data_IF_750366817178
#
_entry.id   IF_750366817178
#
_cell.length_a   1.000
_cell.length_b   1.000
_cell.length_c   1.000
_cell.angle_alpha   90.00
_cell.angle_beta   90.00
_cell.angle_gamma   90.00
#
_symmetry.space_group_name_H-M   'P 1'
#
loop_
_entity.id
_entity.type
_entity.pdbx_description
1 polymer ?
#
# COMPACT_ATOMS: atom_id res chain seq x y z
N UNK A 1 14.48 31.87 -3.42
CA UNK A 1 14.26 30.87 -2.79
C UNK A 1 15.35 30.24 -2.55
N UNK A 2 15.67 30.30 -1.17
CA UNK A 2 16.91 29.19 -0.60
C UNK A 2 16.38 27.92 -0.69
N UNK A 3 17.15 27.15 -1.52
CA UNK A 3 16.99 25.98 -1.64
C UNK A 3 17.99 25.27 -0.63
N UNK A 4 16.96 24.79 0.70
CA UNK A 4 18.10 24.18 2.14
C UNK A 4 18.74 23.37 0.87
N UNK A 5 20.17 23.09 1.97
CA UNK A 5 21.15 22.26 2.35
C UNK A 5 20.71 20.69 2.25
N UNK A 6 19.51 20.62 2.49
CA UNK A 6 19.14 19.18 2.34
C UNK A 6 18.08 18.83 0.94
N UNK A 7 18.15 19.96 -0.23
CA UNK A 7 17.70 19.49 -1.15
C UNK A 7 19.39 18.93 -2.22
N UNK A 8 20.44 19.24 -1.87
CA UNK A 8 21.54 19.58 -2.56
C UNK A 8 22.21 17.80 -1.78
N UNK A 9 21.77 17.43 -0.72
CA UNK A 9 22.24 16.31 -0.40
C UNK A 9 21.29 14.67 -1.12
N UNK A 10 20.19 14.88 -0.59
CA UNK A 10 19.06 14.40 -2.07
C UNK A 10 19.40 14.21 -3.27
N UNK A 11 20.02 15.26 -3.94
CA UNK A 11 20.69 14.91 -5.25
C UNK A 11 21.71 14.07 -5.41
N UNK A 12 22.75 13.95 -4.60
CA UNK A 12 23.98 13.40 -4.83
C UNK A 12 23.31 11.24 -4.32
N UNK A 13 22.31 11.35 -3.52
CA UNK A 13 21.70 10.45 -3.20
C UNK A 13 20.48 9.57 -4.15
N UNK A 14 19.76 10.47 -4.85
CA UNK A 14 18.72 10.35 -4.98
C UNK A 14 19.09 11.43 -6.34
N UNK A 15 19.24 11.34 -7.66
CA UNK A 15 19.14 12.36 -8.57
C UNK A 15 18.15 12.75 -9.13
N UNK A 16 16.92 12.13 -9.19
CA UNK A 16 15.90 12.70 -9.46
C UNK A 16 15.01 12.07 -8.63
N UNK A 17 13.80 12.56 -8.45
CA UNK A 17 12.19 12.24 -7.83
C UNK A 17 11.88 10.52 -8.07
N UNK A 18 11.81 9.96 -7.22
CA UNK A 18 11.44 8.50 -7.30
C UNK A 18 10.67 8.22 -8.04
N UNK A 19 9.35 8.53 -8.13
CA UNK A 19 8.07 8.71 -8.88
C UNK A 19 8.76 8.56 -10.63
N UNK A 20 9.70 9.85 -10.77
CA UNK A 20 10.67 10.02 -12.07
C UNK A 20 11.18 8.36 -12.47
N UNK A 21 11.67 8.17 -11.64
CA UNK A 21 12.62 6.86 -12.05
C UNK A 21 12.03 6.01 -12.25
N UNK A 22 10.60 5.32 -11.43
CA UNK A 22 9.74 4.28 -12.16
C UNK A 22 9.18 4.65 -13.08
N UNK A 23 8.58 6.02 -13.50
CA UNK A 23 7.99 5.98 -14.63
C UNK A 23 8.83 6.10 -15.80
N UNK A 24 9.80 6.08 -15.80
CA UNK A 24 11.17 6.24 -16.63
C UNK A 24 11.78 4.80 -16.67
N UNK A 25 11.62 4.17 -16.02
CA UNK A 25 12.36 2.67 -15.84
C UNK A 25 13.57 2.33 -15.47
N UNK A 26 13.89 3.79 -14.89
CA UNK A 26 15.66 3.97 -13.81
C UNK A 26 15.93 3.23 -13.34
N UNK A 27 14.86 2.55 -12.58
CA UNK A 27 15.07 1.99 -11.18
C UNK A 27 16.12 0.67 -11.30
N UNK A 28 16.65 0.67 -10.03
CA UNK A 28 17.53 -0.98 -10.35
C UNK A 28 16.09 -2.07 -10.85
N UNK A 29 17.42 -2.86 -11.50
CA UNK A 29 15.99 -3.76 -11.37
C UNK A 29 16.09 -5.10 -10.68
N UNK A 30 15.35 -5.33 -9.88
CA UNK A 30 15.37 -6.15 -8.43
C UNK A 30 14.51 -7.17 -8.39
N UNK A 31 13.91 -7.71 -7.85
CA UNK A 31 12.72 -8.28 -7.13
C UNK A 31 12.20 -7.80 -5.72
N UNK A 32 10.86 -7.36 -5.80
CA UNK A 32 10.49 -6.36 -5.09
C UNK A 32 9.33 -6.85 -4.54
N UNK A 33 8.97 -7.00 -3.58
CA UNK A 33 8.03 -6.63 -2.36
C UNK A 33 7.30 -5.70 -1.95
N UNK A 34 6.21 -5.54 -2.33
CA UNK A 34 5.43 -4.04 -2.08
C UNK A 34 4.30 -4.28 -1.36
N UNK A 35 3.64 -3.34 -0.58
CA UNK A 35 2.19 -3.00 -0.23
C UNK A 35 1.49 -2.21 0.57
N UNK A 36 0.33 -1.77 0.61
CA UNK A 36 -0.08 -1.33 1.61
C UNK A 36 -1.23 -1.49 2.54
N UNK A 37 -1.76 -1.01 3.62
CA UNK A 37 -2.75 -1.33 4.43
C UNK A 37 -4.15 -1.12 4.46
N UNK A 38 -5.15 -0.87 4.79
CA UNK A 38 -6.61 -0.68 4.13
C UNK A 38 -6.39 0.76 4.87
N UNK A 39 -6.16 0.98 6.05
CA UNK A 39 -6.46 2.50 6.50
C UNK A 39 -4.71 3.04 6.77
N UNK A 40 -4.37 3.05 5.86
CA UNK A 40 -2.88 4.17 5.70
C UNK A 40 -3.36 5.45 5.97
N UNK A 41 -4.86 6.27 5.81
CA UNK A 41 -5.10 7.82 6.04
C UNK A 41 -5.33 7.39 7.37
N UNK A 42 -5.19 6.83 8.33
CA UNK A 42 -4.70 7.05 9.86
C UNK A 42 -3.64 8.14 9.63
N UNK A 43 -2.04 7.61 9.30
CA UNK A 43 -0.83 8.39 9.48
C UNK A 43 -1.66 10.25 8.99
N UNK A 44 -2.70 10.37 8.18
CA UNK A 44 -2.59 11.72 7.74
C UNK A 44 -3.02 12.47 8.65
N UNK A 45 -3.64 12.17 10.21
CA UNK A 45 -4.11 12.88 10.90
C UNK A 45 -2.52 13.69 12.08
N UNK A 46 -1.59 12.40 11.99
CA UNK A 46 -0.40 13.29 12.32
C UNK A 46 0.27 14.29 11.33
N UNK A 47 0.17 13.95 10.46
CA UNK A 47 0.52 15.40 9.43
C UNK A 47 -0.19 16.30 9.83
N UNK A 48 -1.60 16.47 10.71
CA UNK A 48 -2.72 18.00 10.38
C UNK A 48 -3.34 18.17 9.50
N UNK A 49 -3.81 17.03 8.34
CA UNK A 49 -4.52 16.91 7.66
C UNK A 49 -6.13 16.41 7.71
N UNK A 50 -6.60 17.84 7.57
CA UNK A 50 -8.17 17.63 7.34
C UNK A 50 -8.67 17.16 6.15
N UNK A 51 -9.23 15.57 6.13
CA UNK A 51 -9.20 14.95 5.10
C UNK A 51 -10.74 15.28 4.94
N UNK A 52 -11.42 15.36 5.82
CA UNK A 52 -13.15 16.10 5.23
C UNK A 52 -13.40 17.07 5.00
N UNK A 53 -12.51 17.60 5.63
CA UNK A 53 -12.22 19.75 5.07
C UNK A 53 -11.94 19.76 3.19
N UNK A 54 -10.92 18.69 3.49
CA UNK A 54 -10.39 18.70 1.70
C UNK A 54 -11.69 18.14 0.85
N UNK A 55 -12.18 16.83 1.15
CA UNK A 55 -13.36 17.13 0.19
C UNK A 55 -14.62 17.69 0.03
N UNK A 56 -15.08 18.58 1.19
CA UNK A 56 -16.13 19.51 1.59
C UNK A 56 -15.52 20.90 0.25
N UNK A 57 -14.06 20.73 0.45
CA UNK A 57 -13.34 21.65 -0.48
C UNK A 57 -14.04 21.77 -2.13
N UNK A 58 -13.33 20.16 -2.24
CA UNK A 58 -13.88 19.37 -3.54
C UNK A 58 -15.32 19.41 -3.81
N UNK A 59 -16.00 19.43 -2.88
CA UNK A 59 -17.40 19.76 -3.53
C UNK A 59 -17.72 20.70 -3.42
N UNK A 60 -17.40 21.87 -2.80
CA UNK A 60 -17.43 23.16 -3.41
C UNK A 60 -17.20 24.02 -4.55
N UNK A 61 -15.37 23.57 -4.99
CA UNK A 61 -14.62 23.84 -6.30
C UNK A 61 -14.99 22.85 -7.24
N UNK A 62 -15.28 21.57 -7.29
CA UNK A 62 -14.98 21.04 -8.09
C UNK A 62 -16.05 19.97 -8.65
N UNK A 63 -17.47 20.13 -8.10
CA UNK A 63 -18.30 19.35 -8.34
C UNK A 63 -18.66 17.76 -9.49
N UNK A 64 -17.63 18.54 -10.81
CA UNK A 64 -17.92 17.02 -11.47
C UNK A 64 -16.95 16.08 -11.26
N UNK A 65 -15.58 16.41 -10.63
CA UNK A 65 -14.84 15.65 -10.51
C UNK A 65 -14.90 15.09 -8.98
N UNK A 66 -15.93 15.33 -8.51
CA UNK A 66 -16.40 15.02 -7.31
C UNK A 66 -17.20 13.31 -7.51
N UNK A 67 -18.13 14.11 -8.67
CA UNK A 67 -19.05 13.29 -9.12
C UNK A 67 -18.11 11.67 -9.59
N UNK A 68 -17.27 12.17 -10.64
CA UNK A 68 -16.16 10.86 -11.57
C UNK A 68 -15.78 9.96 -9.96
N UNK A 69 -15.30 10.39 -8.89
CA UNK A 69 -14.94 10.04 -7.81
C UNK A 69 -15.45 9.08 -7.30
N UNK A 70 -17.14 9.70 -6.73
CA UNK A 70 -17.50 8.58 -6.41
C UNK A 70 -18.14 7.38 -7.09
N UNK A 71 -18.27 7.45 -8.09
CA UNK A 71 -18.40 6.38 -9.19
C UNK A 71 -17.34 5.17 -9.67
N UNK A 72 -15.89 5.39 -8.91
CA UNK A 72 -14.74 4.76 -8.51
C UNK A 72 -15.14 3.60 -6.85
N UNK A 73 -15.88 4.72 -6.16
CA UNK A 73 -15.73 4.40 -4.74
C UNK A 73 -17.50 3.92 -4.06
N UNK A 74 -17.80 2.44 -5.34
CA UNK A 74 -19.40 2.43 -4.95
C UNK A 74 -18.88 1.79 -3.67
N UNK A 75 -20.66 2.06 -2.84
CA UNK A 75 -21.01 1.84 -1.39
C UNK A 75 -20.05 2.96 -0.26
N UNK A 76 -19.14 3.43 -0.89
CA UNK A 76 -18.92 4.41 0.58
C UNK A 76 -19.40 5.65 0.62
N UNK A 77 -19.88 5.15 1.88
CA UNK A 77 -20.99 6.60 2.73
C UNK A 77 -20.16 7.41 3.82
N UNK A 78 -20.70 8.96 3.24
CA UNK A 78 -19.55 10.12 3.96
C UNK A 78 -18.30 10.49 2.75
N UNK A 79 -18.58 11.45 3.52
CA UNK A 79 -17.28 12.76 2.78
C UNK A 79 -15.84 12.19 3.71
N UNK A 80 -15.92 11.57 5.19
CA UNK A 80 -14.56 11.03 5.56
C UNK A 80 -14.44 10.14 4.95
N UNK A 81 -15.18 9.17 5.05
CA UNK A 81 -14.88 7.52 4.40
C UNK A 81 -13.96 7.81 2.96
N UNK A 82 -15.05 8.73 2.34
CA UNK A 82 -14.99 8.23 0.82
C UNK A 82 -12.78 9.65 1.19
N UNK A 83 -12.43 10.24 1.70
CA UNK A 83 -11.34 11.23 1.89
C UNK A 83 -10.38 10.12 2.09
N UNK A 84 -10.58 9.14 2.98
CA UNK A 84 -9.70 8.10 3.85
C UNK A 84 -9.36 7.52 2.71
N UNK A 85 -10.38 6.69 1.68
CA UNK A 85 -10.07 5.88 0.96
C UNK A 85 -9.66 6.17 -0.43
N UNK A 86 -9.66 7.74 -0.85
CA UNK A 86 -9.05 8.66 -1.86
C UNK A 86 -7.57 8.60 -1.63
N UNK A 87 -7.44 9.07 -0.34
CA UNK A 87 -5.96 9.63 0.16
C UNK A 87 -5.05 8.08 0.36
N UNK A 88 -5.62 7.22 1.15
CA UNK A 88 -5.24 5.69 0.63
C UNK A 88 -4.48 5.43 -0.51
N UNK A 89 -5.45 5.41 -1.05
CA UNK A 89 -5.28 4.64 -2.75
C UNK A 89 -4.46 6.28 -3.86
N UNK A 90 -4.24 7.05 -3.80
CA UNK A 90 -3.68 8.04 -3.64
C UNK A 90 -2.20 7.79 -3.15
N UNK A 91 -1.67 8.18 -2.15
CA UNK A 91 -0.81 8.44 -1.00
C UNK A 91 0.13 7.01 -1.10
N UNK A 92 -0.34 5.72 -1.16
CA UNK A 92 -0.45 4.47 -0.82
C UNK A 92 -0.02 3.08 -1.68
N UNK A 93 -1.40 3.00 -1.89
CA UNK A 93 -1.70 1.66 -2.20
C UNK A 93 -1.55 1.96 -4.30
N UNK A 94 -1.96 3.07 -4.99
CA UNK A 94 -1.01 3.66 -6.13
C UNK A 94 0.62 3.60 -6.54
N UNK A 95 1.38 4.07 -5.14
CA UNK A 95 2.69 3.69 -5.50
C UNK A 95 3.29 2.45 -5.46
N UNK A 96 2.21 1.24 -4.71
CA UNK A 96 3.36 0.16 -5.18
C UNK A 96 2.38 -0.75 -6.39
N UNK A 97 1.48 -0.47 -7.27
CA UNK A 97 1.27 -0.51 -8.65
C UNK A 97 1.95 0.20 -9.29
N UNK A 98 2.51 1.06 -9.14
CA UNK A 98 3.33 2.24 -9.91
C UNK A 98 4.92 1.18 -10.03
N UNK A 99 5.34 0.91 -8.87
CA UNK A 99 6.29 0.14 -8.71
C UNK A 99 5.99 -1.49 -9.16
N UNK A 100 5.22 -1.95 -9.00
CA UNK A 100 5.02 -3.15 -9.54
C UNK A 100 5.04 -3.10 -10.92
N UNK A 101 4.46 -2.34 -11.95
CA UNK A 101 3.96 -2.25 -13.50
C UNK A 101 6.20 -1.56 -13.87
N UNK A 102 6.64 -0.92 -12.99
CA UNK A 102 7.84 -0.60 -13.61
C UNK A 102 9.03 -1.51 -13.64
N UNK A 103 9.11 -2.54 -12.04
CA UNK A 103 9.73 -3.64 -12.18
C UNK A 103 9.15 -4.59 -13.34
N UNK A 104 7.55 -4.38 -13.97
CA UNK A 104 7.27 -5.25 -14.46
C UNK A 104 7.83 -5.24 -16.07
N UNK A 105 8.15 -3.96 -16.35
CA UNK A 105 8.86 -3.33 -17.42
C UNK A 105 10.66 -3.71 -17.89
N UNK A 106 10.98 -3.43 -16.84
CA UNK A 106 12.73 -4.69 -17.10
C UNK A 106 12.42 -5.88 -15.91
N UNK A 107 11.39 -6.49 -16.41
CA UNK A 107 11.64 -8.04 -16.63
C UNK A 107 11.65 -8.75 -14.92
N UNK A 108 11.58 -8.12 -13.96
CA UNK A 108 11.99 -8.17 -12.84
C UNK A 108 10.17 -8.69 -12.23
N UNK A 109 10.25 -9.74 -10.94
CA UNK A 109 9.24 -10.16 -10.73
C UNK A 109 8.98 -8.75 -9.25
N UNK A 110 7.46 -8.73 -9.17
CA UNK A 110 7.11 -7.97 -7.84
C UNK A 110 5.63 -8.83 -7.38
N UNK A 111 5.91 -8.39 -6.11
CA UNK A 111 5.13 -9.52 -4.91
C UNK A 111 4.54 -8.12 -4.48
N UNK A 112 3.05 -7.97 -4.31
CA UNK A 112 1.83 -7.05 -3.77
C UNK A 112 1.36 -7.82 -3.02
N UNK A 113 1.55 -6.70 -1.75
CA UNK A 113 0.12 -7.88 -0.02
C UNK A 113 -0.44 -5.86 -0.51
N UNK A 114 -1.75 -6.39 0.20
CA UNK A 114 -2.54 -5.91 0.94
C UNK A 114 -2.89 -5.90 2.33
N UNK A 115 -2.92 -5.40 3.39
CA UNK A 115 -2.95 -5.96 4.76
C UNK A 115 -4.13 -4.99 5.49
N UNK A 116 -5.01 -6.08 5.36
CA UNK A 116 -6.27 -5.64 6.16
C UNK A 116 -6.98 -6.44 7.46
N UNK A 117 -6.10 -7.43 8.35
CA UNK A 117 -6.27 -7.59 9.32
C UNK A 117 -6.41 -6.57 10.74
N UNK A 118 -7.47 -6.67 11.25
CA UNK A 118 -7.90 -6.03 12.29
C UNK A 118 -8.28 -6.86 13.60
N UNK A 119 -7.27 -6.93 14.67
CA UNK A 119 -7.65 -8.09 15.76
C UNK A 119 -9.06 -7.85 16.12
N UNK A 120 -9.41 -8.75 16.86
CA UNK A 120 -11.11 -8.24 17.32
C UNK A 120 -11.39 -7.64 18.38
N UNK A 121 -9.87 -7.18 19.52
CA UNK A 121 -10.21 -6.57 20.56
C UNK A 121 -9.69 -5.37 20.35
N UNK A 122 -9.16 -4.75 18.64
CA UNK A 122 -8.64 -3.63 18.12
C UNK A 122 -10.15 -2.80 17.41
N UNK A 123 -10.83 -3.74 17.39
CA UNK A 123 -11.96 -3.39 16.22
C UNK A 123 -12.49 -1.86 16.61
N UNK A 124 -12.96 -1.30 17.69
CA UNK A 124 -13.43 -0.49 18.11
C UNK A 124 -12.43 1.04 17.85
N UNK A 125 -11.17 0.79 18.17
CA UNK A 125 -10.00 1.57 17.77
C UNK A 125 -9.53 1.35 16.56
N UNK A 126 -9.86 0.28 15.61
CA UNK A 126 -9.76 0.46 14.22
C UNK A 126 -10.77 0.55 13.19
N UNK A 127 -12.06 1.36 13.64
CA UNK A 127 -13.60 1.09 12.54
C UNK A 127 -13.21 0.78 11.23
N UNK A 128 -11.97 1.71 10.66
CA UNK A 128 -11.82 1.83 8.97
C UNK A 128 -10.85 0.72 8.27
N UNK A 129 -10.23 0.06 9.49
CA UNK A 129 -9.22 -0.86 8.69
C UNK A 129 -7.78 -1.29 9.60
N UNK A 130 -7.04 -1.77 9.16
CA UNK A 130 -5.22 -1.38 9.66
C UNK A 130 -4.88 -0.44 9.58
N UNK A 131 -3.71 -0.10 10.63
CA UNK A 131 -4.17 1.69 10.23
C UNK A 131 -2.31 1.41 9.77
N UNK A 132 -1.78 2.72 9.23
CA UNK A 132 -0.19 2.68 8.68
C UNK A 132 0.67 2.06 9.93
N UNK A 133 1.26 0.99 9.49
CA UNK A 133 2.39 0.75 9.83
C UNK A 133 1.72 -0.88 10.79
N UNK A 134 0.51 -1.32 11.34
CA UNK A 134 -0.36 -2.39 11.56
C UNK A 134 0.19 -3.55 11.39
N UNK A 135 0.74 -3.70 10.09
CA UNK A 135 1.51 -4.89 9.40
C UNK A 135 2.98 -5.45 10.34
N UNK A 136 3.55 -4.31 10.91
CA UNK A 136 4.98 -4.29 10.76
C UNK A 136 5.31 -5.80 12.29
N UNK A 137 4.28 -5.50 12.88
CA UNK A 137 4.42 -6.69 13.98
C UNK A 137 4.59 -8.04 13.27
N UNK A 138 3.23 -7.83 12.17
CA UNK A 138 3.56 -9.15 11.96
C UNK A 138 4.03 -9.69 10.97
N UNK A 139 4.63 -8.90 10.31
CA UNK A 139 5.79 -8.96 9.50
C UNK A 139 7.05 -9.66 10.13
N UNK A 140 7.48 -8.73 11.73
CA UNK A 140 8.59 -9.16 11.91
C UNK A 140 8.39 -10.11 12.88
N UNK A 141 7.16 -10.62 13.13
CA UNK A 141 6.51 -11.61 14.51
C UNK A 141 7.04 -11.42 15.71
N UNK A 142 6.53 -9.74 16.22
CA UNK A 142 6.95 -9.14 17.26
C UNK A 142 5.87 -8.45 17.98
N UNK A 143 4.42 -9.56 17.34
CA UNK A 143 3.69 -9.15 18.21
C UNK A 143 3.63 -9.06 20.10
N UNK A 144 4.47 -9.79 20.97
CA UNK A 144 4.53 -9.90 22.07
C UNK A 144 5.97 -8.62 22.77
N UNK A 145 5.96 -7.66 21.71
CA UNK A 145 7.12 -6.51 22.27
C UNK A 145 6.26 -5.42 21.53
N UNK A 146 5.36 -5.71 20.57
CA UNK A 146 5.02 -4.60 20.17
C UNK A 146 3.64 -3.51 20.92
N UNK A 147 3.57 -2.43 21.30
CA UNK A 147 2.54 -2.07 21.47
C UNK A 147 1.71 -0.89 20.97
N UNK A 148 0.81 -1.04 20.88
CA UNK A 148 -0.13 -1.49 21.73
C UNK A 148 -1.24 -3.15 21.40
N UNK A 149 -0.26 -3.37 20.60
CA UNK A 149 -0.51 -5.06 19.99
C UNK A 149 -0.25 -5.70 20.95
N UNK A 150 0.73 -5.70 21.57
CA UNK A 150 0.94 -6.82 22.58
C UNK A 150 -0.15 -7.10 23.54
N UNK A 151 -1.10 -5.83 24.32
CA UNK A 151 -2.06 -5.99 25.07
C UNK A 151 -3.62 -6.99 24.86
N UNK A 152 -3.50 -6.86 23.42
CA UNK A 152 -4.65 -7.30 22.68
C UNK A 152 -4.71 -8.70 21.31
N UNK A 153 -3.44 -9.03 21.51
CA UNK A 153 -2.82 -9.73 20.50
C UNK A 153 -3.14 -11.48 21.21
N UNK A 154 -4.01 -12.26 20.88
CA UNK A 154 -4.09 -13.52 21.15
C UNK A 154 -3.25 -14.68 20.67
N UNK A 155 -3.36 -15.81 20.79
CA UNK A 155 -3.08 -16.97 20.43
C UNK A 155 -2.89 -16.87 19.02
N UNK A 156 -4.22 -17.01 18.39
CA UNK A 156 -4.82 -16.73 17.03
C UNK A 156 -3.54 -15.62 16.17
N UNK A 157 -3.78 -14.36 16.74
CA UNK A 157 -2.52 -13.57 16.10
C UNK A 157 -1.74 -13.76 16.33
N UNK A 158 -0.94 -14.49 17.37
CA UNK A 158 0.45 -14.84 17.14
C UNK A 158 0.58 -15.82 16.29
N UNK A 159 -0.05 -17.10 15.73
CA UNK A 159 -0.12 -18.06 14.81
C UNK A 159 -0.05 -17.59 13.48
N UNK A 160 -1.05 -16.42 13.35
CA UNK A 160 -1.32 -15.84 11.70
C UNK A 160 -0.01 -14.78 11.37
N UNK A 161 0.66 -14.10 12.71
CA UNK A 161 1.96 -13.47 12.78
C UNK A 161 3.20 -14.65 12.09
N UNK A 162 3.43 -15.44 12.49
CA UNK A 162 4.12 -16.47 11.98
C UNK A 162 4.06 -16.26 10.81
N UNK A 163 2.66 -16.82 10.03
CA UNK A 163 2.44 -17.23 9.10
C UNK A 163 2.69 -15.73 7.84
N UNK A 164 2.20 -14.99 8.68
CA UNK A 164 2.71 -13.45 7.25
C UNK A 164 4.28 -13.21 7.95
N UNK A 165 5.53 -13.74 8.45
CA UNK A 165 6.24 -13.48 8.68
C UNK A 165 7.20 -14.41 7.91
N UNK A 166 7.28 -15.35 7.54
CA UNK A 166 7.43 -16.78 6.32
C UNK A 166 7.24 -16.19 5.22
N UNK A 167 6.77 -15.50 4.55
CA UNK A 167 6.35 -14.88 3.91
C UNK A 167 7.73 -14.05 3.08
N UNK A 168 7.64 -12.68 4.27
CA UNK A 168 8.79 -12.10 4.19
C UNK A 168 10.26 -12.97 4.15
N UNK A 169 10.28 -13.74 4.95
CA UNK A 169 11.49 -15.05 5.27
C UNK A 169 11.68 -15.80 3.65
N UNK A 170 11.11 -16.24 3.35
CA UNK A 170 10.45 -16.72 1.96
C UNK A 170 11.21 -15.84 0.60
N UNK A 171 10.46 -14.28 1.08
CA UNK A 171 10.79 -14.04 -0.23
C UNK A 171 12.61 -13.25 -0.16
N UNK A 172 13.09 -13.58 0.87
CA UNK A 172 14.44 -12.61 1.31
C UNK A 172 15.16 -13.98 1.12
N UNK A 173 15.08 -15.58 1.07
CA UNK A 173 15.81 -16.36 1.03
C UNK A 173 15.47 -16.68 -0.94
N UNK A 174 14.57 -16.16 -1.61
CA UNK A 174 14.03 -17.27 -2.75
C UNK A 174 13.87 -16.09 -4.32
N UNK A 175 13.69 -14.72 -3.51
CA UNK A 175 13.27 -14.17 -4.53
C UNK A 175 14.46 -13.63 -5.57
N UNK A 176 15.58 -13.92 -5.21
CA UNK A 176 16.79 -13.53 -5.79
C UNK A 176 17.11 -14.80 -6.65
N UNK A 177 16.39 -16.03 -6.58
CA UNK A 177 16.61 -17.56 -7.33
C UNK A 177 15.68 -17.51 -8.23
N UNK A 178 15.24 -16.55 -9.38
CA UNK A 178 14.46 -16.58 -10.53
C UNK A 178 13.21 -17.27 -9.95
N UNK A 179 12.57 -17.15 -8.36
CA UNK A 179 11.92 -17.66 -8.12
C UNK A 179 10.30 -16.86 -8.55
N UNK A 180 9.42 -17.51 -9.45
CA UNK A 180 7.98 -16.63 -9.41
C UNK A 180 7.08 -16.94 -8.69
N UNK A 181 7.39 -17.70 -7.85
CA UNK A 181 6.05 -17.68 -6.26
C UNK A 181 6.67 -18.06 -4.67
N UNK A 182 6.06 -17.46 -4.15
CA UNK A 182 6.59 -17.66 -2.67
C UNK A 182 5.71 -18.83 -2.31
N UNK A 183 6.34 -19.48 -1.48
CA UNK A 183 5.73 -20.59 -0.88
C UNK A 183 5.06 -19.87 0.59
N UNK A 184 4.16 -20.43 1.31
CA UNK A 184 3.38 -20.07 2.41
C UNK A 184 1.81 -20.48 3.00
N UNK A 185 1.07 -20.00 3.27
CA UNK A 185 -0.21 -20.78 3.52
C UNK A 185 -0.77 -20.97 2.36
N UNK A 186 -0.95 -19.73 1.94
CA UNK A 186 -1.24 -19.95 0.10
C UNK A 186 -0.20 -19.48 -0.81
N UNK A 187 0.00 -20.33 -1.68
CA UNK A 187 1.08 -19.95 -2.66
C UNK A 187 1.31 -18.15 -3.36
N UNK A 188 1.81 -17.86 -3.67
CA UNK A 188 2.37 -16.40 -4.02
C UNK A 188 2.83 -16.35 -5.33
N UNK A 189 2.12 -16.39 -6.45
CA UNK A 189 2.82 -16.04 -7.63
C UNK A 189 3.30 -13.99 -7.33
N UNK A 190 4.54 -14.33 -8.29
CA UNK A 190 4.78 -12.62 -8.50
C UNK A 190 3.79 -12.29 -9.57
N UNK A 191 3.79 -10.95 -9.57
CA UNK A 191 3.21 -10.23 -10.56
C UNK A 191 4.39 -10.02 -12.04
N UNK A 192 4.10 -10.34 -12.79
CA UNK A 192 5.27 -10.67 -14.14
C UNK A 192 4.44 -10.70 -15.56
N UNK A 193 5.08 -10.20 -16.03
CA UNK A 193 5.02 -9.81 -17.77
C UNK A 193 3.16 -9.82 -17.96
N UNK A 194 2.64 -8.33 -17.34
CA UNK A 194 1.08 -7.85 -17.23
C UNK A 194 0.51 -8.31 -16.38
N UNK A 195 0.76 -9.51 -15.62
CA UNK A 195 -0.30 -10.06 -14.69
C UNK A 195 -0.07 -9.40 -13.53
N UNK A 196 -1.15 -9.16 -12.74
CA UNK A 196 -1.32 -8.14 -11.55
C UNK A 196 -2.22 -9.02 -10.87
N UNK A 197 -0.91 -9.39 -9.94
CA UNK A 197 -1.63 -10.54 -8.34
C UNK A 197 -1.55 -9.69 -7.51
N UNK A 198 -2.07 -9.91 -6.62
CA UNK A 198 -1.82 -9.50 -4.86
C UNK A 198 -2.45 -10.22 -4.12
N UNK A 199 -1.38 -10.52 -3.20
CA UNK A 199 -1.68 -11.38 -1.61
C UNK A 199 -2.31 -10.53 -0.55
N UNK A 200 -3.43 -10.23 -0.39
CA UNK A 200 -4.61 -10.26 0.60
C UNK A 200 -4.08 -10.97 2.02
N UNK A 201 -3.82 -9.96 2.56
CA UNK A 201 -3.18 -10.53 4.18
C UNK A 201 -4.23 -10.53 5.34
N UNK A 202 -5.08 -10.90 5.72
CA UNK A 202 -6.07 -10.60 6.43
C UNK A 202 -7.34 -10.84 5.64
N UNK A 203 -8.55 -10.74 6.40
CA UNK A 203 -10.07 -10.79 5.29
C UNK A 203 -10.72 -9.97 6.40
N UNK A 204 -10.48 -8.71 6.51
CA UNK A 204 -10.58 -7.82 7.80
C UNK A 204 -10.42 -8.41 9.20
N UNK A 205 -11.83 -8.62 9.78
CA UNK A 205 -11.60 -9.04 10.97
C UNK A 205 -11.82 -10.81 11.49
N UNK A 206 -10.51 -11.37 10.48
CA UNK A 206 -10.51 -12.53 9.78
C UNK A 206 -8.93 -12.89 9.59
N UNK A 207 -8.21 -13.89 10.44
CA UNK A 207 -7.51 -14.80 9.62
C UNK A 207 -7.17 -14.97 8.70
N UNK A 208 -6.34 -15.17 7.78
CA UNK A 208 -6.40 -15.85 6.39
C UNK A 208 -5.40 -14.64 5.05
N UNK A 209 -5.75 -15.53 4.41
CA UNK A 209 -5.00 -15.02 3.26
C UNK A 209 -5.58 -15.49 2.27
N UNK A 210 -5.78 -14.20 0.99
CA UNK A 210 -6.84 -14.65 -0.37
C UNK A 210 -5.67 -14.11 -1.62
N UNK A 211 -5.50 -14.03 -2.82
CA UNK A 211 -5.06 -13.93 -4.04
C UNK A 211 -6.31 -13.39 -4.81
N UNK A 212 -5.50 -11.94 -4.91
CA UNK A 212 -6.59 -11.31 -5.52
C UNK A 212 -5.77 -10.89 -7.36
N UNK A 213 -6.48 -10.89 -8.21
CA UNK A 213 -6.41 -10.23 -9.67
C UNK A 213 -7.21 -9.02 -9.86
N UNK A 214 -5.83 -8.23 -10.24
CA UNK A 214 -6.41 -6.88 -10.69
C UNK A 214 -6.80 -5.93 -9.71
N UNK A 215 -6.67 -5.95 -8.25
CA UNK A 215 -7.25 -5.57 -7.55
C UNK A 215 -7.33 -3.94 -7.37
N UNK A 216 -8.41 -3.61 -7.37
CA UNK A 216 -8.25 -2.06 -7.37
C UNK A 216 -8.00 -1.60 -9.06
N UNK A 217 -7.62 -2.15 -10.03
CA UNK A 217 -7.32 -1.75 -11.22
C UNK A 217 -7.61 -0.59 -11.83
N UNK A 218 -8.83 -0.09 -11.89
CA UNK A 218 -9.46 0.71 -12.65
C UNK A 218 -9.50 2.37 -12.06
N UNK A 219 -8.85 2.12 -10.37
CA UNK A 219 -8.77 3.08 -9.34
C UNK A 219 -7.52 3.22 -9.14
N UNK A 220 -6.22 2.47 -9.42
CA UNK A 220 -5.00 2.56 -9.30
C UNK A 220 -4.41 2.97 -10.95
N UNK A 221 -4.93 2.30 -11.96
CA UNK A 221 -4.76 3.09 -13.31
C UNK A 221 -4.81 4.57 -13.25
N UNK A 222 -6.32 5.08 -12.82
CA UNK A 222 -6.80 6.33 -12.87
C UNK A 222 -5.19 7.35 -12.20
N UNK A 223 -5.40 6.90 -11.12
CA UNK A 223 -4.31 7.56 -9.78
C UNK A 223 -3.28 7.64 -10.18
N UNK A 224 -2.78 6.61 -10.92
CA UNK A 224 -0.69 6.62 -12.01
C UNK A 224 -0.97 7.45 -13.02
N UNK A 225 -2.24 7.61 -13.63
CA UNK A 225 -1.98 8.34 -14.39
C UNK A 225 -2.21 10.02 -14.30
N UNK A 226 -2.82 10.24 -13.21
CA UNK A 226 -2.72 11.63 -12.55
C UNK A 226 -1.29 11.97 -12.14
N UNK A 227 -0.49 11.16 -11.32
CA UNK A 227 1.26 10.76 -10.81
C UNK A 227 1.31 10.81 -11.59
N UNK A 228 1.28 10.51 -12.96
CA UNK A 228 2.64 10.65 -14.34
C UNK A 228 2.54 12.38 -14.72
N UNK A 229 1.08 12.82 -14.68
CA UNK A 229 0.97 14.49 -15.26
C UNK A 229 1.76 15.09 -14.30
N UNK A 230 1.29 15.00 -13.31
CA UNK A 230 2.03 15.95 -12.38
C UNK A 230 3.33 15.84 -12.21
N UNK A 231 4.14 14.23 -12.53
CA UNK A 231 5.67 14.17 -12.54
C UNK A 231 6.33 14.69 -13.38
N UNK A 232 5.54 14.86 -15.01
CA UNK A 232 5.73 15.67 -16.04
C UNK A 232 5.79 17.12 -16.76
N UNK A 233 5.01 17.58 -15.06
CA UNK A 233 4.87 19.41 -15.14
C UNK A 233 5.82 20.09 -14.17
N UNK A 234 6.69 19.06 -13.45
CA UNK A 234 7.89 19.88 -12.42
C UNK A 234 8.88 19.44 -13.51
#
# INVERSE_FOLDING_TARGET
>A
QSRGLGDVYKRQVLPQPMLEAFFAGRQHPMPVMVGSNSDEASVMAVFGVDIAGQIQKLRRERRFGLGLIKLLYPGVKGDENLGREVCRDMAFTTLGYVVMQAQQRVGQPCWRYWFDYVPRAADETCPHGAWHGDEVPYVFDTLTLAEPVRTYAGEEDRAFAAQVADYWVNFARLAGHRCSELPGAVRWPASLRGRDRLLRIGLHKRVGFKLENRFMRARLALFRRVMRYHVTLD
#
